data_IF_101108791724
#
_entry.id   IF_101108791724
#
_cell.length_a   1.000
_cell.length_b   1.000
_cell.length_c   1.000
_cell.angle_alpha   90.00
_cell.angle_beta   90.00
_cell.angle_gamma   90.00
#
_symmetry.space_group_name_H-M   'P 1'
#
loop_
_entity.id
_entity.type
_entity.pdbx_description
1 polymer ?
#
# COMPACT_ATOMS: atom_id res chain seq x y z
N UNK A 1 -22.77 -31.05 2.03
CA UNK A 1 -22.26 -32.18 2.77
C UNK A 1 -20.88 -31.87 3.64
N UNK A 2 -20.16 -32.48 4.19
CA UNK A 2 -19.43 -31.61 5.07
C UNK A 2 -18.12 -31.47 4.05
N UNK A 3 -17.53 -31.85 3.25
CA UNK A 3 -16.63 -31.59 2.28
C UNK A 3 -17.10 -30.46 1.59
N UNK A 4 -17.96 -29.88 1.65
CA UNK A 4 -19.02 -28.94 0.61
C UNK A 4 -17.85 -27.99 1.47
N UNK A 5 -18.46 -27.93 3.10
CA UNK A 5 -18.19 -26.95 4.33
C UNK A 5 -16.54 -26.83 4.57
N UNK A 6 -16.09 -27.99 4.85
CA UNK A 6 -14.74 -27.92 4.39
C UNK A 6 -14.02 -27.08 3.84
N UNK A 7 -14.65 -27.59 2.21
CA UNK A 7 -13.52 -26.41 1.58
C UNK A 7 -14.08 -25.08 1.35
N UNK A 8 -15.34 -24.90 1.84
CA UNK A 8 -15.69 -23.64 1.73
C UNK A 8 -15.07 -22.80 2.32
N UNK A 9 -14.78 -23.12 3.84
CA UNK A 9 -13.66 -23.08 4.83
C UNK A 9 -12.27 -22.55 4.81
N UNK A 10 -11.36 -23.46 3.91
CA UNK A 10 -10.26 -23.11 3.41
C UNK A 10 -9.91 -22.57 2.25
N UNK A 11 -11.23 -22.29 1.50
CA UNK A 11 -10.84 -20.94 0.46
C UNK A 11 -11.01 -19.46 1.30
N UNK A 12 -11.61 -19.31 2.50
CA UNK A 12 -11.82 -18.41 3.18
C UNK A 12 -11.09 -18.14 4.23
N UNK A 13 -9.67 -18.42 4.44
CA UNK A 13 -8.48 -18.78 5.02
C UNK A 13 -7.51 -18.74 4.18
N UNK A 14 -6.63 -17.49 4.73
CA UNK A 14 -5.17 -17.16 4.53
C UNK A 14 -4.21 -17.36 5.42
N UNK A 15 -3.14 -18.18 5.05
CA UNK A 15 -1.90 -18.05 5.73
C UNK A 15 -1.14 -17.02 5.59
N UNK A 16 -0.61 -16.11 6.86
CA UNK A 16 0.36 -15.57 7.02
C UNK A 16 1.78 -15.96 6.57
N UNK A 17 2.54 -15.28 5.42
CA UNK A 17 3.71 -16.07 5.41
C UNK A 17 4.80 -15.30 5.47
N UNK A 18 4.96 -13.68 5.50
CA UNK A 18 5.62 -12.79 5.98
C UNK A 18 4.96 -11.57 5.93
N UNK A 19 6.11 -10.63 6.73
CA UNK A 19 5.99 -9.39 7.14
C UNK A 19 7.00 -8.69 6.52
N UNK A 20 6.85 -7.15 6.56
CA UNK A 20 7.75 -6.23 6.44
C UNK A 20 7.49 -4.90 6.55
N UNK A 21 8.45 -3.79 6.71
CA UNK A 21 8.01 -2.59 7.57
C UNK A 21 8.91 -2.00 6.67
N UNK A 22 8.57 -0.62 6.21
CA UNK A 22 9.71 0.23 5.62
C UNK A 22 9.28 1.84 5.74
N UNK A 23 10.41 2.34 5.87
CA UNK A 23 9.63 3.78 5.79
C UNK A 23 10.06 4.69 4.52
N UNK A 24 9.16 5.50 4.24
CA UNK A 24 9.31 6.27 2.78
C UNK A 24 9.32 7.84 2.91
N UNK A 25 10.51 8.19 2.85
CA UNK A 25 10.46 10.14 2.86
C UNK A 25 10.56 10.56 1.24
N UNK A 26 9.34 11.23 1.73
CA UNK A 26 9.24 12.52 0.22
C UNK A 26 9.21 13.92 0.92
N UNK A 27 10.20 14.38 -0.16
CA UNK A 27 11.03 15.89 -0.50
C UNK A 27 10.46 16.51 -1.64
N UNK A 28 9.78 16.98 -1.83
CA UNK A 28 8.77 17.53 -3.30
C UNK A 28 8.93 19.11 -3.43
N UNK A 29 8.57 19.35 -4.03
CA UNK A 29 8.08 21.00 -4.21
C UNK A 29 6.76 21.29 -4.86
N UNK A 30 6.09 21.46 -4.39
CA UNK A 30 4.35 22.17 -5.36
C UNK A 30 4.34 23.24 -5.57
N UNK A 31 3.55 23.37 -6.48
CA UNK A 31 3.18 24.87 -7.17
C UNK A 31 1.85 24.98 -7.04
N UNK A 32 1.29 26.40 -6.48
CA UNK A 32 0.55 26.82 -6.18
C UNK A 32 -0.02 26.97 -7.33
N UNK A 33 -1.71 26.93 -7.69
CA UNK A 33 -1.89 26.87 -9.33
C UNK A 33 -2.75 28.02 -9.10
N UNK A 34 -2.53 28.25 -10.73
CA UNK A 34 -3.04 30.07 -10.87
C UNK A 34 -4.40 30.11 -10.64
N UNK A 35 -5.41 29.18 -10.04
CA UNK A 35 -6.54 29.65 -9.85
C UNK A 35 -6.58 29.84 -8.37
N UNK A 36 -5.54 29.88 -7.24
CA UNK A 36 -5.59 30.04 -6.02
C UNK A 36 -4.39 31.40 -6.12
N UNK A 37 -5.06 32.22 -4.42
CA UNK A 37 -4.55 33.20 -4.62
C UNK A 37 -2.67 33.31 -3.90
N UNK A 38 -2.08 34.20 -3.72
CA UNK A 38 -1.05 34.05 -2.81
C UNK A 38 -1.15 33.56 -1.67
N UNK A 39 -0.18 32.59 -1.08
CA UNK A 39 -0.13 32.62 0.46
C UNK A 39 0.92 33.82 1.35
N UNK A 40 0.17 34.05 2.19
CA UNK A 40 0.77 34.83 3.16
C UNK A 40 1.19 33.93 3.69
N UNK A 41 0.06 32.98 4.95
CA UNK A 41 0.40 32.48 6.36
C UNK A 41 0.08 31.01 6.28
N UNK A 42 0.49 29.97 6.41
CA UNK A 42 -0.12 28.42 6.32
C UNK A 42 -0.56 28.44 7.82
N UNK A 43 -2.02 28.41 8.11
CA UNK A 43 -2.28 28.21 8.95
C UNK A 43 -2.62 26.45 9.75
N UNK A 44 -2.90 25.19 8.93
CA UNK A 44 -2.80 23.90 9.28
C UNK A 44 -2.45 23.30 7.52
N UNK A 45 -2.07 22.25 8.24
CA UNK A 45 -2.04 21.08 6.82
C UNK A 45 -2.19 19.74 7.27
N UNK A 46 -2.82 18.70 6.38
CA UNK A 46 -3.42 17.45 6.88
C UNK A 46 -2.97 16.98 5.64
N UNK A 47 -2.80 15.36 5.72
CA UNK A 47 -2.33 14.60 4.85
C UNK A 47 -3.22 13.07 4.55
N UNK A 48 -3.20 12.56 3.75
CA UNK A 48 -3.24 11.12 3.77
C UNK A 48 -2.67 10.33 2.59
N UNK A 49 -2.75 9.32 2.77
CA UNK A 49 -1.86 8.46 2.28
C UNK A 49 -2.88 6.91 1.66
N UNK A 50 -2.77 7.06 0.13
CA UNK A 50 -3.14 6.25 -0.75
C UNK A 50 -2.19 5.22 -1.24
N UNK A 51 -2.61 3.77 -1.47
CA UNK A 51 -1.52 2.89 -2.46
C UNK A 51 -2.56 2.76 -3.74
N UNK A 52 -1.50 2.85 -4.95
CA UNK A 52 -2.55 3.00 -6.29
C UNK A 52 -2.17 0.99 -7.05
N UNK A 53 -1.16 0.49 -6.96
CA UNK A 53 -0.60 -0.48 -7.49
C UNK A 53 0.23 -1.18 -6.59
N UNK A 54 0.42 -2.33 -6.67
CA UNK A 54 0.96 -4.12 -5.72
C UNK A 54 1.49 -4.40 -6.49
N UNK A 55 2.75 -4.71 -7.16
CA UNK A 55 2.95 -6.27 -7.99
C UNK A 55 4.39 -6.59 -7.14
N UNK A 56 4.05 -7.75 -7.19
CA UNK A 56 5.08 -8.69 -6.79
C UNK A 56 5.76 -9.46 -7.70
N UNK A 57 7.38 -9.37 -7.67
CA UNK A 57 8.23 -10.56 -8.48
C UNK A 57 9.23 -10.48 -7.83
N UNK A 58 10.10 -11.44 -8.17
CA UNK A 58 11.57 -11.64 -7.47
C UNK A 58 11.55 -11.72 -5.74
N UNK A 59 10.69 -11.82 -5.52
CA UNK A 59 10.72 -12.02 -3.88
C UNK A 59 10.53 -10.39 -2.96
N UNK A 60 10.12 -9.30 -4.20
CA UNK A 60 10.17 -8.02 -4.28
C UNK A 60 8.50 -7.72 -4.21
N UNK A 61 8.01 -7.18 -3.22
CA UNK A 61 7.23 -6.14 -3.17
C UNK A 61 7.23 -4.95 -3.99
N UNK A 62 6.85 -4.70 -5.35
CA UNK A 62 7.08 -3.18 -5.74
C UNK A 62 5.75 -2.32 -5.64
N UNK A 63 5.74 -1.32 -4.95
CA UNK A 63 4.45 -0.39 -4.16
C UNK A 63 4.36 1.18 -5.42
N UNK A 64 2.84 1.64 -5.80
CA UNK A 64 3.14 2.56 -6.06
C UNK A 64 2.06 3.01 -5.05
N UNK A 65 2.02 4.51 -4.86
CA UNK A 65 1.17 5.44 -3.61
C UNK A 65 1.11 6.57 -4.39
N UNK A 66 0.13 7.20 -3.48
CA UNK A 66 -0.17 9.20 -3.23
C UNK A 66 -0.05 9.63 -1.93
N UNK A 67 0.45 10.35 -1.81
CA UNK A 67 0.18 11.59 -0.91
C UNK A 67 -0.53 12.46 -1.12
N UNK A 68 -1.53 12.28 -0.50
CA UNK A 68 -2.56 13.55 -0.92
C UNK A 68 -3.02 14.84 0.26
N UNK A 69 -2.70 15.99 -0.05
CA UNK A 69 -1.95 17.02 1.46
C UNK A 69 -3.40 18.22 0.79
N UNK A 70 -4.09 18.86 2.19
CA UNK A 70 -4.77 19.93 1.95
C UNK A 70 -3.64 20.89 2.82
N UNK A 71 -4.12 22.01 2.12
CA UNK A 71 -3.36 23.01 3.43
C UNK A 71 -4.35 24.37 3.15
N UNK A 72 -4.06 24.87 4.82
CA UNK A 72 -5.59 25.83 4.60
C UNK A 72 -4.65 26.74 5.18
N UNK A 73 -5.00 28.15 4.47
CA UNK A 73 -3.56 29.47 4.08
C UNK A 73 -4.49 30.78 4.62
N UNK A 74 -3.92 31.38 4.65
CA UNK A 74 -4.19 33.33 4.59
C UNK A 74 -4.03 33.62 3.34
N UNK A 75 -4.66 34.05 2.93
CA UNK A 75 -4.49 34.59 1.15
C UNK A 75 -4.26 36.33 1.28
N UNK A 76 -3.40 36.85 0.30
CA UNK A 76 -3.58 38.09 -0.10
C UNK A 76 -4.86 39.01 -0.94
N UNK A 77 -5.65 37.69 -1.35
CA UNK A 77 -6.83 38.05 -1.76
C UNK A 77 -7.94 39.08 -0.87
N UNK A 78 -7.52 39.91 -0.42
CA UNK A 78 -8.65 41.13 -0.59
C UNK A 78 -9.22 40.99 1.15
N UNK A 79 -8.17 41.48 2.31
CA UNK A 79 -9.07 41.01 3.79
C UNK A 79 -9.05 39.89 4.40
N UNK A 80 -7.78 39.36 5.11
CA UNK A 80 -7.54 38.28 5.42
C UNK A 80 -8.44 36.99 5.37
N UNK A 81 -8.49 36.52 4.31
CA UNK A 81 -9.23 35.39 3.58
C UNK A 81 -8.36 34.24 3.98
N UNK A 82 -9.20 33.32 4.48
CA UNK A 82 -9.03 31.89 4.49
C UNK A 82 -9.12 31.18 3.19
N UNK A 83 -7.98 30.47 2.86
CA UNK A 83 -7.96 29.65 1.50
C UNK A 83 -7.47 27.84 1.96
N UNK A 84 -8.24 27.36 0.72
CA UNK A 84 -7.68 25.92 0.90
C UNK A 84 -7.11 25.50 -0.49
N UNK A 85 -5.95 25.00 -0.48
CA UNK A 85 -5.27 24.27 -1.72
C UNK A 85 -5.44 22.68 -1.07
N UNK A 86 -5.27 21.74 -2.60
CA UNK A 86 -5.33 20.13 -2.43
C UNK A 86 -4.28 19.99 -3.32
N UNK A 87 -3.38 18.73 -3.03
CA UNK A 87 -2.51 18.76 -4.49
C UNK A 87 -1.79 17.58 -3.80
N UNK A 88 -1.40 16.82 -4.68
CA UNK A 88 -0.84 15.22 -4.58
C UNK A 88 0.96 14.90 -4.71
N UNK A 89 1.32 14.13 -4.08
CA UNK A 89 2.88 13.56 -4.70
C UNK A 89 2.98 12.15 -4.96
N UNK A 90 3.03 11.71 -5.92
CA UNK A 90 3.25 10.18 -5.81
C UNK A 90 4.53 9.70 -5.76
N UNK A 91 4.46 8.43 -4.77
CA UNK A 91 5.85 7.48 -4.66
C UNK A 91 5.99 6.45 -5.34
N UNK A 92 6.98 5.42 -5.36
CA UNK A 92 6.80 4.37 -5.52
C UNK A 92 7.93 4.06 -3.98
N UNK A 93 7.70 2.63 -3.89
CA UNK A 93 8.88 1.81 -3.02
C UNK A 93 8.90 0.34 -3.47
N UNK A 94 9.99 -0.30 -3.02
CA UNK A 94 9.88 -1.77 -3.36
C UNK A 94 10.74 -2.26 -1.74
N UNK A 95 9.88 -3.07 -1.85
CA UNK A 95 9.86 -3.79 0.12
C UNK A 95 10.76 -5.38 -0.22
N UNK A 96 11.97 -5.71 -0.17
CA UNK A 96 12.02 -6.94 0.02
C UNK A 96 11.30 -8.28 0.96
N UNK A 97 10.91 -9.07 0.38
CA UNK A 97 9.72 -10.18 1.16
C UNK A 97 10.37 -11.48 0.96
N UNK A 98 11.36 -12.17 1.33
CA UNK A 98 12.05 -13.35 1.37
C UNK A 98 11.38 -14.10 0.39
N UNK A 99 9.93 -14.18 1.75
CA UNK A 99 9.01 -15.20 1.22
C UNK A 99 8.41 -15.07 0.57
N UNK A 100 7.77 -14.36 -0.05
CA UNK A 100 6.56 -13.92 -0.70
C UNK A 100 7.42 -14.43 -2.41
N UNK A 101 5.82 -14.96 -3.02
CA UNK A 101 5.53 -14.95 -4.64
C UNK A 101 4.20 -14.48 -4.90
N UNK A 102 4.52 -14.53 -6.60
CA UNK A 102 3.42 -14.09 -7.01
C UNK A 102 2.14 -14.07 -7.56
N UNK A 103 1.64 -15.32 -6.69
CA UNK A 103 0.59 -15.48 -6.28
C UNK A 103 -0.38 -15.48 -4.78
N UNK A 104 1.12 -14.88 -4.00
CA UNK A 104 0.34 -14.66 -2.83
C UNK A 104 -0.49 -13.01 -2.82
N UNK A 105 -1.17 -13.01 -1.55
CA UNK A 105 -1.95 -11.90 -1.85
C UNK A 105 -1.14 -10.87 -0.74
N UNK A 106 -0.88 -9.79 -1.09
CA UNK A 106 0.32 -8.46 -0.03
C UNK A 106 -1.15 -7.61 0.18
N UNK A 107 -1.14 -7.78 1.47
CA UNK A 107 -1.88 -6.58 2.20
C UNK A 107 -0.44 -5.32 2.37
N UNK A 108 -1.04 -3.90 2.20
CA UNK A 108 -0.40 -3.07 2.45
C UNK A 108 -1.13 -2.08 3.68
N UNK A 109 -0.56 -1.70 4.85
CA UNK A 109 -1.34 -0.37 5.49
C UNK A 109 0.00 0.54 5.35
N UNK A 110 -0.89 1.73 5.03
CA UNK A 110 0.44 2.93 5.65
C UNK A 110 0.12 3.67 6.45
N UNK A 111 1.26 4.69 7.19
CA UNK A 111 0.70 5.45 7.98
C UNK A 111 1.63 6.70 7.95
N UNK A 112 0.82 8.06 7.81
CA UNK A 112 1.40 9.19 7.71
C UNK A 112 2.09 9.43 8.87
N UNK A 113 3.33 9.44 9.19
CA UNK A 113 4.10 9.75 10.48
C UNK A 113 4.80 11.40 10.51
N UNK A 114 4.91 11.62 9.60
CA UNK A 114 5.49 13.23 9.85
C UNK A 114 4.93 13.99 8.25
N UNK A 115 4.54 14.36 8.21
CA UNK A 115 4.29 15.97 7.19
C UNK A 115 4.68 17.52 7.90
N UNK A 116 5.37 17.97 6.90
CA UNK A 116 5.94 19.20 7.05
C UNK A 116 5.94 19.88 5.47
N UNK A 117 4.99 20.87 5.93
CA UNK A 117 4.59 21.49 4.26
C UNK A 117 4.97 22.94 4.60
N UNK A 118 5.64 23.78 4.23
CA UNK A 118 6.30 25.26 4.11
C UNK A 118 6.04 26.12 2.74
N UNK A 119 5.98 27.45 2.73
CA UNK A 119 5.96 28.43 1.79
C UNK A 119 7.32 28.49 1.16
N UNK A 120 7.82 28.11 0.33
CA UNK A 120 9.05 28.58 -0.46
C UNK A 120 9.46 30.03 -0.66
N UNK A 121 8.09 30.32 -1.10
CA UNK A 121 7.61 31.81 -1.77
C UNK A 121 6.02 31.49 -1.50
N UNK A 122 5.65 33.36 -2.01
CA UNK A 122 3.68 33.04 -1.78
C UNK A 122 3.03 32.19 -3.05
N UNK A 123 3.97 31.45 -4.08
CA UNK A 123 3.55 30.58 -4.96
C UNK A 123 4.01 29.11 -4.88
N UNK A 124 4.88 28.93 -4.02
CA UNK A 124 6.01 27.43 -3.77
C UNK A 124 5.51 26.74 -2.80
N UNK A 125 5.30 25.52 -2.38
CA UNK A 125 5.74 24.82 -1.62
C UNK A 125 6.32 24.16 -1.17
N UNK A 126 7.16 23.46 -0.24
CA UNK A 126 8.13 22.88 -0.05
C UNK A 126 6.97 21.44 1.11
N UNK A 127 7.05 20.42 0.38
CA UNK A 127 6.28 19.27 0.72
C UNK A 127 7.48 17.93 1.33
N UNK A 128 7.52 17.57 3.11
CA UNK A 128 7.95 16.63 3.25
C UNK A 128 7.23 15.77 3.73
N UNK A 129 7.26 14.62 3.58
CA UNK A 129 7.00 13.95 4.28
C UNK A 129 7.19 12.63 4.78
N UNK A 130 7.29 11.83 6.04
CA UNK A 130 7.73 10.17 6.40
C UNK A 130 6.32 9.24 6.15
N UNK A 131 6.33 8.35 5.70
CA UNK A 131 5.21 7.45 5.44
C UNK A 131 5.63 6.00 5.87
N UNK A 132 4.92 5.24 6.88
CA UNK A 132 5.37 4.12 7.34
C UNK A 132 4.92 3.23 6.46
N UNK A 133 5.53 2.13 6.12
CA UNK A 133 4.31 0.97 5.44
C UNK A 133 4.92 -0.45 6.01
N UNK A 134 3.97 -0.83 5.84
CA UNK A 134 3.80 -2.38 6.56
C UNK A 134 2.86 -3.17 5.47
N UNK A 135 3.85 -4.38 4.88
CA UNK A 135 3.60 -5.32 3.89
C UNK A 135 2.99 -6.57 4.75
N UNK A 136 2.02 -7.58 4.60
CA UNK A 136 2.34 -8.47 4.91
C UNK A 136 1.70 -9.60 3.35
N UNK A 137 2.41 -10.75 3.55
CA UNK A 137 1.92 -11.51 2.41
C UNK A 137 1.33 -12.85 3.04
N UNK A 138 0.07 -12.77 2.31
CA UNK A 138 -0.69 -13.85 2.68
C UNK A 138 -0.87 -15.36 1.55
N UNK A 139 -0.69 -16.62 1.49
CA UNK A 139 -0.53 -17.60 0.98
C UNK A 139 -2.89 -17.92 1.25
N UNK A 140 -3.13 -18.29 0.63
CA UNK A 140 -4.45 -18.50 0.27
C UNK A 140 -4.06 -20.48 1.10
N UNK A 141 -5.12 -21.09 1.44
CA UNK A 141 -4.80 -22.29 2.12
C UNK A 141 -5.36 -23.56 1.03
N UNK A 142 -6.16 -23.07 0.34
CA UNK A 142 -6.39 -23.84 -1.27
C UNK A 142 -5.02 -23.96 -1.98
N UNK A 143 -4.44 -22.97 -2.28
CA UNK A 143 -2.70 -23.06 -3.07
C UNK A 143 -1.85 -23.65 -1.95
N UNK A 144 -2.01 -23.41 -0.87
CA UNK A 144 -1.07 -24.08 0.09
C UNK A 144 -1.22 -25.64 -0.27
N UNK A 145 -2.46 -26.18 0.09
CA UNK A 145 -3.05 -27.63 0.04
C UNK A 145 -2.29 -27.88 -1.32
N UNK A 146 -2.34 -27.50 -2.60
CA UNK A 146 -2.55 -28.01 -4.21
C UNK A 146 -0.86 -28.06 -3.84
N UNK A 147 -0.23 -27.07 -3.58
CA UNK A 147 0.99 -27.29 -3.94
C UNK A 147 1.95 -28.37 -2.65
N UNK A 148 1.53 -28.65 -1.62
CA UNK A 148 1.62 -29.51 -0.35
C UNK A 148 1.77 -30.63 -1.09
N UNK A 149 0.44 -30.94 -2.26
CA UNK A 149 0.06 -32.61 -2.55
C UNK A 149 0.38 -33.20 -3.52
N UNK A 150 1.03 -31.66 -4.49
CA UNK A 150 1.86 -31.60 -5.56
C UNK A 150 3.57 -32.07 -5.20
N UNK A 151 3.99 -31.80 -4.32
CA UNK A 151 5.56 -32.05 -3.35
C UNK A 151 5.09 -33.81 -3.20
N UNK A 152 4.31 -34.01 -2.70
CA UNK A 152 4.10 -35.21 -2.46
C UNK A 152 4.02 -36.34 -3.20
N UNK A 153 3.13 -35.82 -4.39
CA UNK A 153 3.30 -36.59 -5.66
C UNK A 153 4.56 -36.89 -5.89
N UNK A 154 5.40 -35.66 -6.29
CA UNK A 154 7.01 -36.03 -6.71
C UNK A 154 7.82 -36.86 -5.97
N UNK A 155 7.41 -36.76 -4.80
CA UNK A 155 8.43 -37.47 -3.82
C UNK A 155 8.07 -39.20 -4.00
N UNK A 156 6.58 -39.71 -3.63
CA UNK A 156 5.89 -40.90 -3.85
C UNK A 156 5.34 -41.32 -5.17
N UNK A 157 5.86 -41.07 -6.39
CA UNK A 157 4.71 -41.39 -7.38
C UNK A 157 3.69 -42.20 -7.44
N UNK A 158 3.99 -43.31 -6.36
CA UNK A 158 2.64 -44.08 -6.58
C UNK A 158 1.32 -44.09 -6.08
N UNK A 159 1.96 -43.12 -4.70
CA UNK A 159 0.63 -42.79 -3.84
C UNK A 159 -0.33 -41.51 -4.72
N UNK A 160 -1.85 -42.05 -4.91
CA UNK A 160 -2.73 -41.44 -4.99
C UNK A 160 -3.01 -40.52 -3.99
N UNK A 161 -3.00 -38.92 -4.00
CA UNK A 161 -3.66 -38.04 -2.96
C UNK A 161 -5.20 -37.92 -3.23
N UNK A 162 -5.86 -38.90 -2.57
CA UNK A 162 -7.46 -38.63 -2.80
C UNK A 162 -7.77 -37.09 -1.88
N UNK A 163 -7.20 -36.12 -0.76
CA UNK A 163 -7.91 -35.00 -0.31
C UNK A 163 -7.67 -34.18 -1.83
N UNK A 164 -6.65 -34.11 -2.38
CA UNK A 164 -6.54 -33.13 -3.32
C UNK A 164 -7.67 -32.81 -4.46
N UNK A 165 -8.46 -34.00 -4.43
CA UNK A 165 -9.76 -33.89 -5.55
C UNK A 165 -10.41 -33.53 -4.22
N UNK A 166 -11.02 -33.15 -3.60
CA UNK A 166 -11.76 -32.91 -2.77
C UNK A 166 -11.69 -31.41 -2.34
N UNK A 167 -10.74 -31.06 -2.76
CA UNK A 167 -9.80 -29.59 -2.69
C UNK A 167 -10.14 -28.58 -3.27
N UNK A 168 -10.51 -29.67 -4.79
CA UNK A 168 -10.35 -28.75 -6.14
C UNK A 168 -11.49 -28.61 -6.69
N UNK A 169 -12.98 -29.77 -6.47
CA UNK A 169 -13.99 -29.46 -7.07
C UNK A 169 -14.63 -28.52 -5.64
#
# INVERSE_FOLDING_TARGET
GIFMELRTQLLKQNTVKSKAFTQVTLDDDCIVRDSKPDIIKIIHTKGSVAFEETKVSNQTVWITGKLTFTVLYRSDAGGNKLETLTDSVNFGEKIFMEEVEELDTVKLSGKLEDLSINAINSRKLAVRAVIGIRAVSEQLEEQKLICEVTADENVQQQRRTQPMLLLVT
#
